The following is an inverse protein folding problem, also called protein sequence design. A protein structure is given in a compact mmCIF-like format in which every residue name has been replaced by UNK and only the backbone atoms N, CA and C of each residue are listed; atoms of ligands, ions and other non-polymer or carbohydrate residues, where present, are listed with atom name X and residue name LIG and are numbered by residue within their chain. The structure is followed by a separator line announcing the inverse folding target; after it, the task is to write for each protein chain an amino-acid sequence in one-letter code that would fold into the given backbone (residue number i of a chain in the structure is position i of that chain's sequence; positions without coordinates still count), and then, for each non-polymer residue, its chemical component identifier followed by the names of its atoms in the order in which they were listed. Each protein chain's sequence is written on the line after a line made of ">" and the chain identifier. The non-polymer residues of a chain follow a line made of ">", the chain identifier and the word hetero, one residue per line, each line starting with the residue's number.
data_IF_769075639480
#
_entry.id   IF_769075639480
#
_cell.length_a   1.000
_cell.length_b   1.000
_cell.length_c   1.000
_cell.angle_alpha   90.00
_cell.angle_beta   90.00
_cell.angle_gamma   90.00
#
_symmetry.space_group_name_H-M   'P 1'
#
loop_
_entity.id
_entity.type
_entity.pdbx_description
1 polymer ?
#
# COMPACT_ATOMS: atom_id res chain seq x y z
N UNK A 1 8.88 -40.73 -4.93
CA UNK A 1 9.88 -40.01 -4.83
C UNK A 1 9.19 -38.50 -5.10
N UNK A 2 8.52 -37.68 -4.43
CA UNK A 2 7.65 -36.88 -4.76
C UNK A 2 8.33 -35.70 -4.42
N UNK A 3 8.88 -35.13 -5.17
CA UNK A 3 9.74 -33.62 -5.46
C UNK A 3 8.83 -32.81 -5.18
N UNK A 4 8.98 -32.02 -4.24
CA UNK A 4 8.01 -30.42 -3.83
C UNK A 4 8.02 -29.42 -4.48
N UNK A 5 6.77 -29.08 -5.23
CA UNK A 5 6.91 -28.00 -6.13
C UNK A 5 6.92 -26.86 -4.98
N UNK A 6 8.34 -26.18 -4.72
CA UNK A 6 8.29 -24.30 -4.59
C UNK A 6 7.02 -23.44 -5.16
N UNK A 7 6.60 -23.09 -4.09
CA UNK A 7 5.71 -22.03 -4.44
C UNK A 7 6.19 -20.86 -4.39
N UNK A 8 6.71 -20.36 -5.05
CA UNK A 8 7.63 -18.82 -5.51
C UNK A 8 6.51 -17.62 -5.37
N UNK A 9 5.02 -18.02 -4.79
CA UNK A 9 4.47 -16.76 -4.33
C UNK A 9 5.09 -15.56 -4.21
N UNK A 10 5.73 -14.80 -5.22
CA UNK A 10 6.50 -13.42 -4.57
C UNK A 10 5.70 -12.80 -4.13
N UNK A 11 5.98 -12.12 -2.81
CA UNK A 11 5.41 -11.10 -2.14
C UNK A 11 4.91 -9.63 -3.45
N UNK A 12 5.45 -9.94 -4.50
CA UNK A 12 5.46 -8.37 -5.27
C UNK A 12 4.24 -8.43 -6.14
N UNK A 13 3.17 -9.28 -5.81
CA UNK A 13 1.25 -9.31 -6.37
C UNK A 13 0.94 -8.49 -5.89
N UNK A 14 1.25 -8.37 -4.55
CA UNK A 14 -0.05 -7.21 -3.67
C UNK A 14 0.21 -5.93 -3.88
N UNK A 15 1.78 -5.48 -4.12
CA UNK A 15 2.14 -4.45 -4.78
C UNK A 15 1.87 -3.97 -6.06
N UNK A 16 1.61 -5.20 -7.42
CA UNK A 16 0.90 -4.80 -8.51
C UNK A 16 -0.67 -4.28 -8.16
N UNK A 17 -1.10 -5.08 -7.50
CA UNK A 17 -2.69 -4.83 -7.64
C UNK A 17 -3.38 -3.46 -7.20
N UNK A 18 -2.76 -3.21 -6.15
CA UNK A 18 -2.75 -1.67 -5.52
C UNK A 18 -2.96 -0.57 -6.89
N UNK A 19 -1.97 -0.97 -8.09
CA UNK A 19 -2.00 0.36 -9.06
C UNK A 19 -3.57 0.39 -9.81
N UNK A 20 -3.66 -0.86 -10.40
CA UNK A 20 -4.86 -0.91 -10.76
C UNK A 20 -6.37 -0.64 -10.79
N UNK A 21 -6.45 0.64 -9.41
CA UNK A 21 -7.66 1.02 -9.22
C UNK A 21 -7.27 2.57 -9.19
N UNK A 22 -6.49 3.24 -10.12
CA UNK A 22 -6.14 4.51 -9.24
C UNK A 22 -5.03 4.68 -8.32
N UNK A 23 -4.48 5.14 -8.04
CA UNK A 23 -2.89 5.19 -6.91
C UNK A 23 -3.73 5.43 -5.74
N UNK A 24 -4.20 5.09 -4.83
CA UNK A 24 -4.74 5.84 -3.67
C UNK A 24 -3.45 6.21 -2.54
N UNK A 25 -2.64 7.22 -2.87
CA UNK A 25 -1.68 7.35 -2.14
C UNK A 25 -1.80 7.90 -0.60
N UNK A 26 -0.72 7.92 0.22
CA UNK A 26 -1.20 8.08 1.84
C UNK A 26 -2.57 9.52 2.03
N UNK A 27 -2.39 9.99 0.93
CA UNK A 27 -3.62 11.53 1.43
C UNK A 27 -4.43 11.25 0.34
N UNK A 28 -4.72 10.40 -0.57
CA UNK A 28 -5.90 10.14 -1.62
C UNK A 28 -5.38 10.28 -2.73
N UNK A 29 -6.00 10.51 -3.94
CA UNK A 29 -5.81 10.02 -5.36
C UNK A 29 -4.40 10.62 -6.00
N UNK A 30 -2.98 9.90 -7.01
CA UNK A 30 -2.46 10.83 -7.13
C UNK A 30 -2.78 11.16 -8.95
N UNK A 31 -3.24 12.34 -8.88
CA UNK A 31 -3.72 13.11 -10.05
C UNK A 31 -2.76 14.25 -10.49
N UNK A 32 -2.29 14.54 -9.74
CA UNK A 32 -0.96 15.69 -10.15
C UNK A 32 0.44 15.67 -10.59
N UNK A 33 0.70 15.93 -12.05
CA UNK A 33 1.72 15.70 -12.31
C UNK A 33 2.86 16.64 -11.78
N UNK A 34 3.69 16.45 -11.28
CA UNK A 34 5.43 16.99 -11.12
C UNK A 34 6.36 16.70 -12.46
N UNK A 35 6.59 18.16 -13.46
CA UNK A 35 7.34 17.69 -14.72
C UNK A 35 8.26 18.82 -14.47
N UNK A 36 9.60 18.09 -14.51
CA UNK A 36 10.31 19.33 -14.28
C UNK A 36 11.69 18.74 -15.95
N UNK A 37 12.44 19.47 -15.73
CA UNK A 37 13.54 19.40 -16.54
C UNK A 37 15.06 19.44 -16.23
N UNK A 38 15.80 18.29 -16.74
CA UNK A 38 17.40 18.49 -16.18
C UNK A 38 18.25 18.12 -17.19
N UNK A 39 19.63 18.31 -17.03
CA UNK A 39 20.36 18.35 -17.88
C UNK A 39 21.08 16.88 -18.36
N UNK A 40 21.28 16.66 -19.20
CA UNK A 40 21.66 15.10 -19.97
C UNK A 40 22.47 14.30 -19.33
N UNK A 41 23.42 14.89 -17.90
CA UNK A 41 24.42 14.27 -17.46
C UNK A 41 23.77 13.80 -16.08
N UNK A 42 23.43 14.54 -16.08
CA UNK A 42 22.17 14.56 -14.23
C UNK A 42 21.33 13.58 -14.56
N UNK A 43 20.51 13.30 -15.49
CA UNK A 43 19.22 12.51 -16.28
C UNK A 43 19.90 11.06 -16.03
N UNK A 44 21.64 11.08 -16.87
CA UNK A 44 21.72 9.47 -17.26
C UNK A 44 22.10 9.11 -15.52
N UNK A 45 22.88 9.88 -14.51
CA UNK A 45 23.29 9.69 -13.45
C UNK A 45 22.07 9.36 -12.20
N UNK A 46 21.00 9.75 -12.74
CA UNK A 46 19.83 9.81 -11.89
C UNK A 46 19.20 8.41 -12.21
N UNK A 47 19.21 7.93 -13.55
CA UNK A 47 18.85 6.71 -13.99
C UNK A 47 19.40 5.53 -13.51
N UNK A 48 20.61 5.67 -13.55
CA UNK A 48 21.88 4.88 -13.07
C UNK A 48 21.56 4.47 -11.49
N UNK A 49 21.59 5.56 -10.77
CA UNK A 49 21.11 5.53 -9.62
C UNK A 49 19.67 4.67 -8.89
N UNK A 50 18.57 5.03 -9.84
CA UNK A 50 17.44 4.15 -10.14
C UNK A 50 17.55 2.84 -10.12
N UNK A 51 18.46 2.72 -11.12
CA UNK A 51 18.81 1.26 -11.04
C UNK A 51 19.29 0.10 -10.42
N UNK A 52 20.50 1.00 -9.97
CA UNK A 52 21.33 0.24 -8.83
C UNK A 52 20.89 -0.09 -7.57
N UNK A 53 19.47 0.32 -7.00
CA UNK A 53 19.06 0.73 -5.96
C UNK A 53 17.45 -0.06 -6.19
N UNK A 54 17.58 -0.51 -7.43
CA UNK A 54 15.81 -1.20 -7.87
C UNK A 54 15.16 -0.55 -7.49
N UNK A 55 14.90 0.31 -7.52
CA UNK A 55 14.27 1.82 -7.50
C UNK A 55 13.01 2.64 -9.13
N UNK A 56 12.44 2.59 -9.17
CA UNK A 56 11.17 3.13 -10.15
C UNK A 56 11.90 4.81 -10.15
N UNK A 57 12.26 5.67 -11.28
CA UNK A 57 12.74 6.80 -11.15
C UNK A 57 11.61 7.90 -10.93
N UNK A 58 9.80 7.41 -10.94
CA UNK A 58 8.96 8.37 -10.38
C UNK A 58 8.75 7.70 -9.11
N UNK A 59 8.96 7.02 -8.58
CA UNK A 59 9.03 6.27 -7.13
C UNK A 59 9.91 7.48 -6.13
N UNK A 60 11.29 7.20 -6.87
CA UNK A 60 12.28 8.35 -5.99
C UNK A 60 12.30 10.21 -6.44
N UNK A 61 11.84 10.52 -7.39
CA UNK A 61 10.90 11.85 -7.57
C UNK A 61 9.86 12.13 -6.55
N UNK A 62 9.20 10.98 -6.27
CA UNK A 62 7.70 11.39 -5.64
C UNK A 62 8.15 11.24 -4.07
N UNK A 63 9.19 10.11 -3.34
CA UNK A 63 9.61 10.84 -2.32
C UNK A 63 10.27 11.16 -2.12
N UNK A 64 11.17 11.86 -2.71
CA UNK A 64 12.42 13.08 -2.81
C UNK A 64 10.96 14.65 -2.16
N UNK A 65 9.95 14.87 -3.46
CA UNK A 65 8.83 15.63 -3.02
C UNK A 65 8.21 15.59 -1.46
N UNK A 66 7.84 13.59 -0.99
CA UNK A 66 7.20 13.96 0.15
C UNK A 66 8.30 14.00 1.17
N UNK A 67 9.22 13.60 1.25
CA UNK A 67 10.22 13.75 2.03
C UNK A 67 10.33 15.82 2.48
N UNK A 68 10.39 16.56 1.26
CA UNK A 68 10.50 17.98 1.30
C UNK A 68 9.72 18.34 2.27
N UNK A 69 8.32 17.90 1.91
CA UNK A 69 7.21 18.68 2.29
C UNK A 69 6.62 18.04 3.66
N UNK A 70 6.97 16.53 4.03
CA UNK A 70 5.78 15.86 4.90
C UNK A 70 7.27 15.51 5.75
N UNK A 71 8.50 15.81 5.65
CA UNK A 71 9.72 14.99 6.54
C UNK A 71 9.36 13.53 6.27
N UNK A 72 8.69 13.04 5.95
CA UNK A 72 8.53 11.47 5.70
C UNK A 72 8.27 10.88 4.07
N UNK A 73 8.94 9.77 4.02
CA UNK A 73 8.91 9.27 2.42
C UNK A 73 7.33 9.16 2.12
N UNK A 74 7.03 8.39 0.96
CA UNK A 74 5.10 8.17 0.27
C UNK A 74 5.97 6.94 0.71
N UNK A 75 6.50 6.14 0.80
CA UNK A 75 6.40 4.76 1.35
C UNK A 75 6.19 4.53 2.76
N UNK A 76 6.93 5.36 3.52
CA UNK A 76 6.72 5.52 5.17
C UNK A 76 5.12 5.80 5.24
N UNK A 77 4.81 6.84 4.65
CA UNK A 77 3.60 7.47 4.95
C UNK A 77 2.36 6.33 4.33
N UNK A 78 2.82 5.41 3.36
CA UNK A 78 1.44 4.80 3.26
C UNK A 78 1.69 3.57 3.93
N UNK A 79 2.52 2.86 4.58
CA UNK A 79 2.90 2.29 5.92
C UNK A 79 1.89 2.81 6.78
N UNK A 80 2.47 4.16 7.67
CA UNK A 80 1.33 4.46 8.21
C UNK A 80 0.11 4.37 8.09
N UNK A 81 -0.42 4.76 7.12
CA UNK A 81 -1.95 4.72 6.39
C UNK A 81 -2.63 3.74 6.74
N UNK A 82 -1.89 2.59 5.88
CA UNK A 82 -2.57 0.90 6.12
C UNK A 82 -2.53 0.67 7.91
N UNK A 83 -1.70 0.66 8.32
CA UNK A 83 -1.54 0.16 9.88
C UNK A 83 -2.66 1.02 10.50
N UNK A 84 -3.60 2.66 10.00
CA UNK A 84 -4.32 3.38 10.96
C UNK A 84 -5.64 2.50 10.07
N UNK A 85 -5.46 2.16 8.60
CA UNK A 85 -6.74 1.81 7.87
C UNK A 85 -7.10 0.44 9.09
N UNK A 86 -5.71 -0.46 9.19
CA UNK A 86 -6.11 -1.95 10.28
C UNK A 86 -6.72 -1.96 11.61
N UNK A 87 -6.08 -0.72 12.56
CA UNK A 87 -7.00 -0.40 13.46
C UNK A 87 -8.65 0.03 13.37
N UNK A 88 -8.70 0.89 12.13
CA UNK A 88 -10.25 1.59 12.56
C UNK A 88 -10.72 0.24 11.85
N UNK A 89 -10.56 -0.65 11.15
CA UNK A 89 -11.29 -2.09 10.43
C UNK A 89 -11.50 -2.88 11.89
N UNK A 90 -10.63 -2.55 12.79
CA UNK A 90 -10.65 -3.58 13.83
C UNK A 90 -11.22 -3.13 14.87
N UNK A 91 -11.43 -1.79 15.03
CA UNK A 91 -12.13 -0.83 16.02
C UNK A 91 -14.05 -0.89 15.59
N UNK A 92 -13.97 -0.85 14.30
CA UNK A 92 -15.33 -0.92 13.79
C UNK A 92 -16.29 -2.35 13.94
N UNK A 93 -15.45 -3.92 13.64
CA UNK A 93 -15.42 -4.74 14.10
C UNK A 93 -15.77 -5.02 15.42
N UNK A 94 -15.10 -4.54 16.23
CA UNK A 94 -15.57 -4.45 17.79
C UNK A 94 -16.74 -3.42 18.12
N UNK A 95 -17.04 -2.84 17.85
CA UNK A 95 -18.28 -1.56 17.89
C UNK A 95 -19.45 -2.55 16.97
N UNK A 96 -19.64 -3.40 15.84
CA UNK A 96 -20.19 -3.86 15.59
C UNK A 96 -20.58 -5.36 16.07
N UNK A 97 -19.74 -5.60 17.59
CA UNK A 97 -19.94 -7.10 18.29
C UNK A 97 -20.81 -7.89 18.26
N UNK A 98 -20.55 -9.01 17.42
CA UNK A 98 -21.71 -10.28 17.65
C UNK A 98 -22.89 -10.10 17.97
N UNK A 99 -23.82 -9.48 17.10
CA UNK A 99 -25.40 -9.41 16.77
C UNK A 99 -25.52 -10.99 17.04
N UNK A 100 -25.46 -11.43 18.29
CA UNK A 100 -25.93 -13.08 18.41
C UNK A 100 -27.38 -12.82 18.19
N UNK A 101 -28.06 -13.14 17.19
CA UNK A 101 -29.44 -13.27 17.38
C UNK A 101 -30.00 -13.93 18.56
N UNK A 102 -30.96 -13.35 18.99
CA UNK A 102 -31.89 -14.02 20.25
C UNK A 102 -32.66 -14.70 19.68
N UNK A 103 -31.89 -16.15 19.69
CA UNK A 103 -32.59 -17.44 19.40
C UNK A 103 -33.96 -17.02 20.29
N UNK A 104 -35.24 -16.88 19.62
CA UNK A 104 -35.93 -16.22 20.48
C UNK A 104 -37.23 -17.76 20.81
N UNK A 105 -36.89 -18.38 21.89
CA UNK A 105 -37.38 -19.41 22.49
C UNK A 105 -38.35 -20.22 21.75
N UNK A 106 -38.06 -21.59 22.03
CA UNK A 106 -39.31 -22.41 21.67
C UNK A 106 -38.64 -23.93 22.80
N UNK A 107 -39.45 -23.72 23.78
CA UNK A 107 -39.61 -24.86 24.58
C UNK A 107 -41.15 -25.29 24.61
N UNK A 108 -41.22 -26.26 23.59
CA UNK A 108 -42.02 -27.22 22.97
C UNK A 108 -42.22 -28.62 24.46
N UNK A 109 -42.82 -27.93 25.21
CA UNK A 109 -43.55 -29.09 26.39
C UNK A 109 -43.98 -30.09 25.94
N UNK A 110 -43.96 -31.69 26.63
CA UNK A 110 -45.16 -32.58 26.75
C UNK A 110 -45.36 -33.48 26.00
#
# INVERSE_FOLDING_TARGET
>A
MVDPQIDDTTDDDLGDIAFARGIAGPLGKLDHDLKTKVDEHTHTLFLQQCSMRGIDPSCAVRDCVYLLVHGKSYRQMIVEKVSHDEKRIEALTKLIGHFGAPESGAASHG
#
